data_IF_285605467384
#
_entry.id   IF_285605467384
#
_cell.length_a   1.000
_cell.length_b   1.000
_cell.length_c   1.000
_cell.angle_alpha   90.00
_cell.angle_beta   90.00
_cell.angle_gamma   90.00
#
_symmetry.space_group_name_H-M   'P 1'
#
loop_
_entity.id
_entity.type
_entity.pdbx_description
1 polymer ?
#
# COMPACT_ATOMS: atom_id res chain seq x y z
N UNK A 1 21.76 9.87 6.50
CA UNK A 1 22.10 8.73 5.74
C UNK A 1 20.83 8.82 5.07
N UNK A 2 21.22 8.11 3.70
CA UNK A 2 20.07 8.33 2.56
C UNK A 2 19.05 6.88 3.13
N UNK A 3 17.66 7.48 2.88
CA UNK A 3 16.81 6.33 3.47
C UNK A 3 16.00 5.86 2.09
N UNK A 4 16.08 4.22 1.85
CA UNK A 4 16.52 3.88 0.96
C UNK A 4 15.38 2.81 0.99
N UNK A 5 14.44 2.66 -0.34
CA UNK A 5 13.01 2.12 -0.50
C UNK A 5 13.94 1.08 -1.59
N UNK A 6 13.44 -0.34 -1.21
CA UNK A 6 13.17 -1.08 -2.22
C UNK A 6 11.72 -1.58 -2.76
N UNK A 7 11.71 -1.33 -3.57
CA UNK A 7 10.06 -1.68 -4.18
C UNK A 7 10.16 -3.08 -5.35
N UNK A 8 9.89 -4.24 -4.62
CA UNK A 8 9.89 -5.91 -4.78
C UNK A 8 9.11 -5.63 -6.39
N UNK A 9 10.08 -6.16 -7.55
CA UNK A 9 9.96 -6.10 -8.95
C UNK A 9 9.99 -7.82 -8.88
N UNK A 10 10.93 -8.98 -7.90
CA UNK A 10 10.72 -10.51 -8.67
C UNK A 10 9.69 -10.91 -8.33
N UNK A 11 8.09 -10.48 -7.60
CA UNK A 11 7.07 -10.83 -7.96
C UNK A 11 6.11 -10.00 -8.41
N UNK A 12 6.85 -9.50 -9.84
CA UNK A 12 5.57 -9.33 -11.09
C UNK A 12 4.45 -8.24 -10.46
N UNK A 13 5.15 -6.69 -10.23
CA UNK A 13 4.32 -6.34 -9.83
C UNK A 13 3.19 -5.11 -10.52
N UNK A 14 2.27 -4.82 -10.66
CA UNK A 14 1.08 -3.93 -11.98
C UNK A 14 2.30 -2.75 -12.02
N UNK A 15 2.35 -1.93 -10.71
CA UNK A 15 3.11 -1.16 -10.49
C UNK A 15 4.64 -0.87 -10.30
N UNK A 16 5.10 -0.03 -11.47
CA UNK A 16 6.82 -0.25 -11.36
C UNK A 16 7.24 1.48 -11.43
N UNK A 17 8.13 1.31 -10.98
CA UNK A 17 8.89 2.96 -10.15
C UNK A 17 9.49 3.43 -12.10
N UNK A 18 9.64 1.78 -12.78
CA UNK A 18 10.25 3.11 -14.53
C UNK A 18 9.35 2.91 -15.30
N UNK A 19 8.15 2.23 -14.93
CA UNK A 19 7.05 2.33 -16.21
C UNK A 19 6.05 3.51 -15.84
N UNK A 20 5.15 3.43 -14.66
CA UNK A 20 4.14 3.69 -14.28
C UNK A 20 3.91 4.27 -12.58
N UNK A 21 4.90 4.48 -11.98
CA UNK A 21 5.54 4.90 -11.20
C UNK A 21 6.51 5.89 -10.73
N UNK A 22 6.61 6.58 -12.15
CA UNK A 22 7.76 7.45 -12.45
C UNK A 22 7.40 8.58 -11.75
N UNK A 23 6.56 9.37 -11.49
CA UNK A 23 5.91 10.55 -10.69
C UNK A 23 6.07 10.44 -9.40
N UNK A 24 6.03 9.17 -8.47
CA UNK A 24 5.99 8.86 -6.77
C UNK A 24 7.59 8.53 -6.96
N UNK A 25 8.16 8.06 -8.00
CA UNK A 25 9.75 8.06 -7.93
C UNK A 25 10.51 9.21 -7.69
N UNK A 26 10.22 9.84 -8.73
CA UNK A 26 10.62 11.34 -9.00
C UNK A 26 10.49 12.52 -7.81
N UNK A 27 9.21 12.24 -7.11
CA UNK A 27 8.60 12.95 -6.09
C UNK A 27 9.83 12.40 -5.14
N UNK A 28 9.86 11.15 -4.81
CA UNK A 28 10.38 10.25 -3.24
C UNK A 28 11.89 10.84 -3.60
N UNK A 29 12.97 11.05 -5.10
CA UNK A 29 13.84 11.04 -4.82
C UNK A 29 14.17 12.62 -4.44
N UNK A 30 12.96 13.75 -5.11
CA UNK A 30 13.39 14.83 -4.49
C UNK A 30 12.94 15.38 -2.97
N UNK A 31 12.65 14.49 -2.28
CA UNK A 31 12.33 14.09 -0.86
C UNK A 31 13.68 13.12 0.02
N UNK A 32 14.62 13.47 -0.72
CA UNK A 32 15.72 12.49 0.21
C UNK A 32 16.01 11.26 -0.16
N UNK A 33 14.79 10.44 -0.40
CA UNK A 33 14.78 9.33 -0.31
C UNK A 33 15.00 8.36 -1.59
N UNK A 34 15.67 7.09 -1.22
CA UNK A 34 16.30 6.46 -2.64
C UNK A 34 15.93 4.71 -3.19
N UNK A 35 14.92 5.12 -3.98
CA UNK A 35 13.94 4.19 -4.98
C UNK A 35 14.30 3.33 -5.13
N UNK A 36 14.97 1.92 -5.03
CA UNK A 36 15.31 0.83 -6.17
C UNK A 36 14.56 -0.15 -6.12
N UNK A 37 14.91 -0.87 -7.46
CA UNK A 37 14.00 -1.49 -7.55
C UNK A 37 14.77 -3.01 -7.18
N UNK A 38 14.30 -3.68 -6.68
CA UNK A 38 15.04 -4.73 -5.87
C UNK A 38 14.28 -6.39 -6.33
N UNK A 39 15.03 -7.10 -7.39
CA UNK A 39 14.99 -8.27 -7.99
C UNK A 39 15.43 -9.42 -7.10
N UNK A 40 15.99 -9.48 -5.60
CA UNK A 40 16.14 -10.60 -5.13
C UNK A 40 14.80 -11.40 -4.68
N UNK A 41 15.27 -13.01 -5.05
CA UNK A 41 14.20 -13.84 -4.75
C UNK A 41 14.59 -15.51 -4.65
N UNK A 42 14.70 -15.53 -3.24
CA UNK A 42 13.57 -15.39 -2.30
C UNK A 42 14.10 -14.33 -1.34
N UNK A 43 13.47 -13.26 -0.71
CA UNK A 43 13.60 -11.96 -0.34
C UNK A 43 14.34 -12.62 1.14
N UNK A 44 15.17 -12.20 1.33
CA UNK A 44 15.57 -12.90 3.05
C UNK A 44 15.64 -11.82 3.64
N UNK A 45 15.98 -11.86 5.12
CA UNK A 45 16.27 -10.70 6.44
C UNK A 45 17.78 -9.92 5.97
N UNK A 46 18.51 -10.78 5.65
CA UNK A 46 19.77 -10.32 5.19
C UNK A 46 19.96 -9.16 3.76
N UNK A 47 18.77 -9.70 2.99
CA UNK A 47 18.85 -8.86 1.76
C UNK A 47 18.40 -7.74 2.22
N UNK A 48 17.57 -7.51 2.67
CA UNK A 48 16.59 -6.04 3.69
C UNK A 48 17.52 -5.04 4.35
N UNK A 49 18.80 -5.63 4.85
CA UNK A 49 19.39 -4.73 6.00
C UNK A 49 19.82 -3.92 5.15
N UNK A 50 20.18 -3.47 3.82
CA UNK A 50 20.19 -1.69 3.48
C UNK A 50 18.93 -0.94 3.66
N UNK A 51 18.13 -1.37 3.42
CA UNK A 51 16.55 -0.76 3.64
C UNK A 51 15.99 -0.67 4.42
N UNK A 52 15.13 0.83 4.14
CA UNK A 52 14.35 1.43 5.63
C UNK A 52 12.55 0.56 5.30
N UNK A 53 12.56 0.59 3.86
CA UNK A 53 11.19 0.61 3.46
C UNK A 53 11.39 -0.58 2.60
N UNK A 54 10.51 -2.14 2.92
CA UNK A 54 10.56 -2.83 1.26
C UNK A 54 8.81 -2.62 0.95
N UNK A 55 8.54 -2.55 -0.18
CA UNK A 55 7.34 -2.01 -0.82
C UNK A 55 7.36 -3.11 -1.95
N UNK A 56 5.51 -3.52 -1.87
CA UNK A 56 4.94 -4.41 -2.48
C UNK A 56 4.08 -3.92 -3.49
N UNK A 57 4.11 -3.60 -4.45
CA UNK A 57 3.10 -2.69 -5.85
C UNK A 57 1.93 -3.67 -6.47
N UNK A 58 1.17 -4.21 -5.47
CA UNK A 58 0.42 -5.39 -6.69
C UNK A 58 1.04 -6.56 -7.42
N UNK A 59 1.63 -7.28 -6.31
CA UNK A 59 1.80 -8.38 -7.09
C UNK A 59 0.37 -8.89 -7.83
N UNK A 60 1.27 -9.90 -9.05
CA UNK A 60 0.40 -10.37 -10.42
C UNK A 60 0.38 -11.26 -10.68
N UNK A 61 0.17 -12.66 -10.84
CA UNK A 61 0.10 -14.11 -10.76
C UNK A 61 1.71 -14.46 -10.54
N UNK A 62 2.00 -14.25 -9.11
CA UNK A 62 3.07 -14.49 -8.67
C UNK A 62 2.81 -14.94 -6.91
N UNK A 63 3.36 -15.17 -6.08
CA UNK A 63 2.94 -15.82 -4.87
C UNK A 63 4.84 -15.46 -4.12
N UNK A 64 4.29 -15.06 -2.76
CA UNK A 64 5.67 -14.96 -2.02
C UNK A 64 5.55 -16.15 -1.17
N UNK A 65 6.60 -16.75 -0.98
CA UNK A 65 6.83 -18.00 -0.49
C UNK A 65 6.55 -17.97 1.07
N UNK A 66 6.10 -18.90 1.99
CA UNK A 66 6.34 -18.93 3.51
C UNK A 66 7.58 -18.36 4.06
N UNK A 67 8.50 -19.13 3.34
CA UNK A 67 10.22 -18.61 4.17
C UNK A 67 10.28 -17.13 3.97
N UNK A 68 9.86 -16.53 2.64
CA UNK A 68 10.34 -15.17 2.46
C UNK A 68 9.20 -14.21 3.62
N UNK A 69 7.74 -15.10 3.29
CA UNK A 69 6.57 -14.47 4.58
C UNK A 69 7.54 -14.50 5.65
N UNK A 70 8.33 -15.52 6.52
CA UNK A 70 8.94 -15.65 7.62
C UNK A 70 10.19 -14.42 7.59
N UNK A 71 10.95 -14.65 6.52
CA UNK A 71 12.24 -13.44 6.34
C UNK A 71 11.96 -12.06 6.73
N UNK A 72 10.51 -11.65 5.99
CA UNK A 72 10.33 -10.54 5.84
C UNK A 72 9.66 -10.02 7.31
N UNK A 73 8.55 -10.99 7.85
CA UNK A 73 8.36 -10.75 9.03
C UNK A 73 9.14 -10.24 9.98
N UNK A 74 10.18 -11.40 10.32
CA UNK A 74 11.17 -11.11 11.07
C UNK A 74 11.92 -9.80 10.93
N UNK A 75 12.14 -9.24 9.81
CA UNK A 75 13.15 -8.08 9.51
C UNK A 75 12.26 -6.67 10.46
N UNK A 76 10.57 -6.85 9.91
CA UNK A 76 9.97 -6.03 10.30
C UNK A 76 10.02 -5.82 11.80
N UNK A 77 9.45 -7.22 12.40
CA UNK A 77 9.64 -7.07 13.95
C UNK A 77 10.73 -6.82 14.61
N UNK A 78 11.37 -7.33 14.00
CA UNK A 78 13.31 -7.26 14.80
C UNK A 78 14.09 -6.30 14.53
N UNK A 79 14.35 -5.85 13.35
CA UNK A 79 15.14 -5.35 12.83
C UNK A 79 14.33 -3.28 12.39
N UNK A 80 12.95 -3.41 12.86
CA UNK A 80 12.24 -2.35 12.74
C UNK A 80 12.02 -1.90 11.28
N UNK A 81 12.34 -2.75 10.46
CA UNK A 81 11.55 -2.31 8.80
C UNK A 81 10.54 -2.00 8.55
N UNK A 82 10.32 -0.77 7.56
CA UNK A 82 9.14 -0.90 7.20
C UNK A 82 8.43 -1.75 5.89
N UNK A 83 7.08 -1.71 6.43
CA UNK A 83 6.44 -2.54 4.90
C UNK A 83 5.42 -1.96 4.32
N UNK A 84 5.08 -1.82 3.33
CA UNK A 84 3.79 -1.16 2.52
C UNK A 84 3.74 -1.89 1.05
N UNK A 85 2.29 -2.24 1.44
CA UNK A 85 1.71 -2.98 0.69
C UNK A 85 0.78 -2.94 0.10
N UNK A 86 0.30 -3.00 -1.37
CA UNK A 86 -0.77 -2.20 -2.09
C UNK A 86 -0.86 -3.15 -3.13
N UNK A 87 -2.45 -3.09 -3.09
CA UNK A 87 -3.00 -3.96 -3.84
C UNK A 87 -4.22 -3.51 -4.87
N UNK A 88 -4.84 -4.24 -5.23
CA UNK A 88 -6.13 -3.56 -6.40
C UNK A 88 -7.62 -4.31 -5.87
N UNK A 89 -8.47 -3.66 -6.91
CA UNK A 89 -10.06 -4.36 -6.85
C UNK A 89 -9.63 -5.86 -7.74
N UNK A 90 -10.33 -7.08 -6.79
CA UNK A 90 -10.39 -8.13 -6.89
C UNK A 90 -9.45 -8.51 -5.60
N UNK A 91 -8.62 -7.66 -5.12
CA UNK A 91 -7.85 -8.58 -3.82
C UNK A 91 -6.72 -9.65 -4.79
N UNK A 92 -6.40 -10.77 -3.74
CA UNK A 92 -5.46 -11.76 -4.06
C UNK A 92 -6.08 -12.59 -4.99
N UNK A 93 -7.64 -13.13 -4.92
CA UNK A 93 -8.15 -13.84 -6.07
C UNK A 93 -8.22 -13.10 -7.40
N UNK A 94 -7.78 -11.99 -7.51
CA UNK A 94 -7.97 -11.32 -8.68
C UNK A 94 -6.76 -10.92 -9.46
N UNK A 95 -5.86 -11.20 -8.62
CA UNK A 95 -4.20 -11.06 -9.34
C UNK A 95 -3.23 -12.90 -9.35
N UNK A 96 -4.75 -13.24 -8.89
CA UNK A 96 -3.93 -14.94 -8.64
C UNK A 96 -1.98 -14.58 -7.53
N UNK A 97 -2.22 -13.44 -6.42
CA UNK A 97 -1.61 -13.58 -5.61
C UNK A 97 -1.89 -14.18 -4.44
N UNK A 98 -0.91 -13.87 -3.28
CA UNK A 98 -0.88 -13.94 -2.05
C UNK A 98 -0.49 -13.07 -0.68
N UNK A 99 -0.21 -11.87 -1.02
CA UNK A 99 -0.11 -10.83 -0.32
C UNK A 99 -0.96 -10.81 1.03
N UNK A 100 -2.20 -11.18 1.25
CA UNK A 100 -2.86 -11.30 2.00
C UNK A 100 -2.05 -12.24 3.25
N UNK A 101 -1.19 -13.50 2.66
CA UNK A 101 -0.64 -14.29 3.31
C UNK A 101 0.57 -13.49 4.22
N UNK A 102 0.92 -12.56 3.44
CA UNK A 102 2.07 -11.39 4.21
C UNK A 102 1.49 -10.72 5.19
N UNK A 103 0.35 -10.10 4.65
CA UNK A 103 -0.26 -9.07 5.76
C UNK A 103 -0.60 -9.72 6.97
N UNK A 104 -1.17 -10.59 6.52
CA UNK A 104 -2.04 -11.29 8.09
C UNK A 104 -0.95 -11.14 9.04
N UNK A 105 0.34 -11.70 9.03
CA UNK A 105 1.52 -11.91 10.20
C UNK A 105 1.11 -10.28 10.73
N UNK A 106 0.42 -9.35 9.95
CA UNK A 106 0.22 -8.42 11.31
C UNK A 106 -0.75 -8.01 10.86
N UNK A 107 -1.86 -8.91 11.50
CA UNK A 107 -3.61 -8.47 11.43
C UNK A 107 -4.35 -8.25 10.16
N UNK A 108 -3.59 -8.09 8.77
CA UNK A 108 -4.46 -7.20 7.70
C UNK A 108 -4.74 -8.31 6.91
N UNK A 109 -5.78 -8.11 6.20
CA UNK A 109 -6.11 -8.80 5.12
C UNK A 109 -6.43 -8.22 3.51
N UNK A 110 -6.87 -8.55 2.55
CA UNK A 110 -6.72 -7.95 1.29
C UNK A 110 -8.34 -8.64 0.88
N UNK A 111 -9.55 -7.69 1.03
CA UNK A 111 -10.81 -8.48 0.26
C UNK A 111 -10.61 -8.72 -0.93
N UNK A 112 -11.30 -9.77 -1.48
CA UNK A 112 -11.78 -9.92 -2.60
C UNK A 112 -12.78 -9.18 -3.54
N UNK A 113 -12.69 -7.76 -3.45
CA UNK A 113 -13.85 -7.20 -4.01
C UNK A 113 -13.99 -5.99 -4.30
N UNK A 114 -14.32 -5.07 -4.39
CA UNK A 114 -14.25 -3.87 -5.12
C UNK A 114 -14.98 -2.98 -4.45
N UNK A 115 -14.31 -1.53 -4.19
CA UNK A 115 -14.80 -0.29 -3.60
C UNK A 115 -15.58 0.56 -4.52
N UNK A 116 -16.93 0.31 -4.59
CA UNK A 116 -17.31 1.54 -5.80
C UNK A 116 -18.34 2.54 -4.81
N UNK A 117 -18.39 3.41 -5.15
CA UNK A 117 -19.26 4.49 -4.66
C UNK A 117 -19.79 5.66 -6.22
N UNK A 118 -21.15 5.46 -6.15
CA UNK A 118 -22.27 5.99 -7.31
C UNK A 118 -22.83 7.69 -6.61
N UNK A 119 -21.97 7.97 -5.37
CA UNK A 119 -22.42 9.30 -5.03
C UNK A 119 -20.98 10.41 -5.24
N UNK A 120 -20.20 9.58 -4.34
CA UNK A 120 -19.60 10.66 -3.99
C UNK A 120 -17.96 10.26 -4.84
N UNK A 121 -17.94 10.27 -6.24
CA UNK A 121 -17.00 9.98 -7.03
C UNK A 121 -16.13 10.87 -7.97
N UNK A 122 -14.87 10.71 -8.55
CA UNK A 122 -14.72 11.62 -9.57
C UNK A 122 -14.95 11.28 -10.70
N UNK A 123 -16.24 11.31 -11.35
CA UNK A 123 -16.97 10.96 -12.25
C UNK A 123 -17.02 9.78 -12.45
N UNK A 124 -16.43 8.36 -12.14
CA UNK A 124 -16.75 6.93 -12.52
C UNK A 124 -16.96 6.59 -10.65
N UNK A 125 -17.80 5.65 -10.73
CA UNK A 125 -18.19 4.37 -9.58
C UNK A 125 -17.08 4.18 -9.13
N UNK A 126 -15.60 3.57 -9.57
CA UNK A 126 -14.61 3.18 -8.75
C UNK A 126 -13.44 4.25 -9.00
N UNK A 127 -13.64 5.49 -8.62
CA UNK A 127 -13.12 6.28 -8.50
C UNK A 127 -13.54 7.39 -7.08
N UNK A 128 -14.31 6.49 -5.91
CA UNK A 128 -15.25 6.96 -4.70
C UNK A 128 -13.72 8.20 -4.10
N UNK A 129 -14.10 9.28 -3.74
CA UNK A 129 -13.64 10.33 -3.27
C UNK A 129 -14.07 10.04 -1.77
N UNK A 130 -12.57 9.62 -0.85
CA UNK A 130 -12.97 9.38 0.06
C UNK A 130 -12.58 10.01 1.13
N UNK A 131 -13.31 10.66 2.37
CA UNK A 131 -13.22 11.21 3.17
C UNK A 131 -13.05 11.22 5.34
N UNK A 132 -13.56 9.95 5.18
CA UNK A 132 -13.49 9.13 6.47
C UNK A 132 -12.31 8.83 7.08
N UNK A 133 -11.00 9.41 7.44
CA UNK A 133 -10.07 9.73 8.23
C UNK A 133 -10.47 9.23 9.81
N UNK A 134 -10.39 7.83 10.03
CA UNK A 134 -10.65 7.99 11.70
C UNK A 134 -9.76 6.77 11.94
N UNK A 135 -9.58 6.97 12.71
CA UNK A 135 -8.85 7.49 13.72
C UNK A 135 -7.82 8.97 13.24
N UNK A 136 -7.23 9.83 13.87
CA UNK A 136 -6.63 11.07 13.32
C UNK A 136 -4.88 10.39 12.93
N UNK A 137 -4.64 10.21 11.88
CA UNK A 137 -3.04 9.27 11.86
C UNK A 137 -1.74 10.14 11.22
N UNK A 138 -0.61 10.17 11.65
CA UNK A 138 0.64 10.70 10.46
C UNK A 138 0.45 10.78 9.48
N UNK A 139 0.09 9.42 8.74
CA UNK A 139 -0.11 9.67 7.20
C UNK A 139 -1.47 10.01 7.06
N UNK A 140 -2.61 10.30 7.51
CA UNK A 140 -3.54 10.98 7.25
C UNK A 140 -3.21 13.02 7.44
N UNK A 141 -2.57 13.35 7.99
CA UNK A 141 -2.39 14.40 8.30
C UNK A 141 -2.41 15.76 6.77
N UNK A 142 -3.11 16.76 7.53
CA UNK A 142 -3.20 17.98 5.99
C UNK A 142 -3.74 17.16 4.79
N UNK A 143 -4.63 16.15 5.20
CA UNK A 143 -5.29 15.28 3.76
C UNK A 143 -6.90 15.75 3.90
N UNK A 144 -7.44 16.06 3.77
CA UNK A 144 -9.25 16.56 3.22
C UNK A 144 -9.63 15.23 2.66
N UNK A 145 -9.40 14.71 1.57
CA UNK A 145 -10.13 13.41 0.90
C UNK A 145 -8.89 12.92 0.22
N UNK A 146 -9.44 11.46 -0.20
CA UNK A 146 -8.38 10.52 -1.36
C UNK A 146 -9.16 10.46 -2.54
N UNK A 147 -8.88 10.39 -3.82
CA UNK A 147 -9.48 9.52 -4.70
C UNK A 147 -8.92 7.93 -4.60
N UNK A 148 -9.97 7.11 -3.89
CA UNK A 148 -9.32 5.91 -3.89
C UNK A 148 -9.73 4.74 -4.85
N UNK A 149 -9.36 5.02 -5.80
CA UNK A 149 -9.41 4.52 -7.48
C UNK A 149 -9.20 2.87 -7.00
N UNK A 150 -9.78 2.56 -8.06
CA UNK A 150 -9.75 0.99 -8.38
C UNK A 150 -9.26 -0.22 -7.22
N UNK A 151 -9.61 0.57 -5.95
CA UNK A 151 -9.29 -0.67 -4.84
C UNK A 151 -10.25 -1.80 -4.26
N UNK A 152 -9.65 -2.76 -3.56
CA UNK A 152 -10.43 -3.23 -2.24
C UNK A 152 -10.49 -2.79 -0.94
N UNK A 153 -11.53 -3.65 -0.14
CA UNK A 153 -11.46 -3.05 0.81
C UNK A 153 -10.54 -4.15 1.74
N UNK A 154 -10.18 -3.81 2.90
CA UNK A 154 -9.25 -4.84 4.09
C UNK A 154 -10.09 -4.97 5.36
N UNK A 155 -9.95 -6.07 5.79
CA UNK A 155 -10.41 -6.21 7.05
C UNK A 155 -8.98 -6.89 8.02
N UNK A 156 -9.13 -6.62 9.14
CA UNK A 156 -8.52 -7.02 10.49
C UNK A 156 -8.86 -7.62 11.83
N UNK A 157 -7.30 -8.00 12.06
CA UNK A 157 -7.80 -8.81 12.99
C UNK A 157 -6.34 -8.38 14.21
N UNK A 158 -6.55 -8.56 15.57
CA UNK A 158 -5.75 -7.88 16.19
C UNK A 158 -5.91 -6.36 16.29
N UNK A 159 -4.44 -5.68 16.72
CA UNK A 159 -4.26 -4.59 17.01
C UNK A 159 -3.85 -3.45 16.11
N UNK A 160 -4.73 -4.06 14.49
CA UNK A 160 -4.03 -3.82 13.47
C UNK A 160 -5.25 -2.28 13.34
N UNK A 161 -4.89 -1.28 12.84
CA UNK A 161 -6.14 0.00 12.76
C UNK A 161 -6.69 0.66 11.18
N UNK A 162 -7.11 0.76 10.96
CA UNK A 162 -8.15 1.21 9.70
C UNK A 162 -7.95 2.96 9.90
N UNK A 163 -7.17 3.29 8.84
CA UNK A 163 -7.23 5.01 9.54
C UNK A 163 -7.72 5.68 8.12
N UNK A 164 -8.26 4.84 7.20
CA UNK A 164 -9.13 5.18 6.07
C UNK A 164 -9.62 4.38 5.67
N UNK A 165 -11.02 4.57 5.65
CA UNK A 165 -12.59 4.14 5.50
C UNK A 165 -13.23 4.54 4.28
N UNK A 166 -13.97 3.59 3.58
CA UNK A 166 -15.10 3.41 2.86
C UNK A 166 -16.32 4.54 3.26
N UNK A 167 -16.49 6.19 1.89
CA UNK A 167 -17.54 6.27 2.94
C UNK A 167 -18.97 5.53 3.13
N UNK A 168 -19.74 6.55 3.79
CA UNK A 168 -21.69 5.40 3.71
C UNK A 168 -22.44 5.32 2.50
N UNK A 169 -22.05 6.19 1.88
CA UNK A 169 -21.91 6.06 0.26
C UNK A 169 -21.58 4.81 -0.57
N UNK A 170 -20.47 4.70 -0.20
CA UNK A 170 -19.60 3.35 -0.83
C UNK A 170 -20.57 1.99 -1.26
N UNK A 171 -20.10 1.28 -1.93
CA UNK A 171 -20.22 -0.13 -1.98
C UNK A 171 -18.73 -0.62 -1.84
N UNK A 172 -18.34 -1.89 -0.58
CA UNK A 172 -19.10 -1.75 0.88
C UNK A 172 -18.80 -0.67 1.48
N UNK A 173 -19.93 -0.36 1.97
CA UNK A 173 -19.69 1.09 3.46
C UNK A 173 -19.11 0.70 4.28
N UNK A 174 -18.25 1.82 4.86
CA UNK A 174 -17.73 1.57 6.41
C UNK A 174 -16.55 1.15 6.84
N UNK A 175 -15.72 0.37 5.55
CA UNK A 175 -14.93 -0.76 5.68
C UNK A 175 -13.23 -0.27 5.64
N UNK A 176 -12.35 -0.92 6.10
CA UNK A 176 -11.29 -0.28 5.66
C UNK A 176 -10.61 -0.01 4.42
N UNK A 177 -9.68 1.11 4.16
CA UNK A 177 -9.17 1.16 2.64
C UNK A 177 -7.46 1.17 2.94
N UNK A 178 -7.11 1.54 4.15
CA UNK A 178 -5.78 1.73 4.40
C UNK A 178 -5.74 1.90 5.71
N UNK A 179 -5.01 0.90 6.16
CA UNK A 179 -4.42 -0.10 7.47
C UNK A 179 -3.25 0.17 7.58
N UNK A 180 -2.43 0.14 9.33
CA UNK A 180 -1.88 0.28 9.87
C UNK A 180 -1.37 -1.11 10.97
N UNK A 181 -0.10 -1.21 10.82
CA UNK A 181 0.02 -1.89 12.60
C UNK A 181 1.62 -1.46 12.40
N UNK A 182 1.82 -1.33 14.37
CA UNK A 182 3.41 -1.37 14.39
C UNK A 182 3.38 -2.44 15.13
N UNK A 183 4.16 -3.59 14.83
CA UNK A 183 4.70 -4.56 15.05
C UNK A 183 6.14 -4.74 15.87
N UNK A 184 6.19 -4.70 16.81
CA UNK A 184 7.34 -4.40 17.93
C UNK A 184 8.09 -3.26 17.66
N UNK A 185 9.57 -3.88 16.59
CA UNK A 185 9.87 -1.92 16.51
C UNK A 185 9.69 -1.98 14.57
N UNK A 186 8.94 -2.40 14.00
CA UNK A 186 8.39 -1.96 12.68
C UNK A 186 7.17 -1.44 12.54
N UNK A 187 6.92 -1.17 11.49
CA UNK A 187 5.41 -0.40 11.20
C UNK A 187 5.12 -0.93 9.35
N UNK A 188 3.93 -1.32 9.10
CA UNK A 188 3.40 -2.09 8.39
C UNK A 188 2.07 -0.86 7.68
N UNK A 189 1.93 -0.50 6.63
CA UNK A 189 1.05 0.08 5.93
C UNK A 189 0.29 -1.00 4.74
N UNK A 190 -0.57 -0.99 4.70
CA UNK A 190 -1.71 -1.89 4.04
C UNK A 190 -2.72 -1.04 2.79
N UNK A 191 -3.07 -0.52 1.73
CA UNK A 191 -3.45 -0.12 0.55
C UNK A 191 -4.44 -0.50 -0.12
N UNK A 192 -5.75 -1.16 -0.08
CA UNK A 192 -6.34 -1.35 -0.87
C UNK A 192 -6.07 -1.28 -2.43
N UNK A 193 -5.73 -0.24 -2.88
CA UNK A 193 -5.06 0.30 -4.06
C UNK A 193 -3.92 0.57 -4.32
N UNK A 194 -3.21 0.34 -5.41
CA UNK A 194 -2.19 0.86 -5.69
C UNK A 194 -2.27 2.06 -7.00
N UNK A 195 -3.27 2.23 -7.34
CA UNK A 195 -3.61 3.00 -8.63
C UNK A 195 -3.63 4.70 -8.20
N UNK A 196 -3.77 4.91 -6.58
CA UNK A 196 -3.43 6.01 -6.44
C UNK A 196 -1.94 6.68 -6.40
N UNK A 197 -0.71 6.11 -6.77
CA UNK A 197 0.09 6.40 -6.91
C UNK A 197 0.46 6.47 -8.47
N UNK A 198 -0.32 5.86 -9.11
CA UNK A 198 0.01 5.79 -10.95
C UNK A 198 0.21 7.24 -11.69
N UNK A 199 1.03 7.10 -12.24
CA UNK A 199 1.51 8.20 -13.35
C UNK A 199 0.82 8.86 -14.26
N UNK A 200 -0.57 9.89 -14.10
CA UNK A 200 -1.03 10.34 -15.54
C UNK A 200 -2.71 9.45 -16.13
N UNK A 201 -2.93 8.88 -14.38
CA UNK A 201 -4.44 8.13 -14.88
C UNK A 201 -5.37 9.71 -14.09
N UNK A 202 -6.63 9.30 -14.07
CA UNK A 202 -7.46 10.27 -13.22
C UNK A 202 -7.78 9.67 -12.05
N UNK A 203 -7.39 10.32 -10.92
CA UNK A 203 -7.52 9.70 -9.57
C UNK A 203 -5.67 8.71 -9.10
N UNK A 204 -5.28 9.60 -10.34
CA UNK A 204 -3.54 9.01 -9.59
C UNK A 204 -2.70 10.00 -9.24
N UNK A 205 -1.83 9.57 -9.50
CA UNK A 205 -0.55 10.79 -8.45
C UNK A 205 -0.73 11.62 -8.54
N UNK A 206 -0.94 12.85 -9.64
CA UNK A 206 -0.93 13.92 -9.81
C UNK A 206 -2.43 14.18 -9.28
N UNK A 207 -3.54 13.78 -8.58
CA UNK A 207 -4.30 13.94 -7.85
C UNK A 207 -3.68 15.13 -6.42
N UNK A 208 -4.60 15.95 -6.55
CA UNK A 208 -3.74 17.31 -5.51
C UNK A 208 -3.00 16.84 -3.98
N UNK A 209 -4.00 15.54 -3.29
CA UNK A 209 -3.24 15.24 -1.72
C UNK A 209 -2.63 13.88 -2.13
N UNK A 210 -2.36 13.20 -3.04
CA UNK A 210 -1.98 11.99 -3.57
C UNK A 210 -0.38 12.37 -2.73
N UNK A 211 0.69 12.99 -3.46
CA UNK A 211 1.58 13.37 -3.06
C UNK A 211 1.88 13.60 -1.18
N UNK A 212 1.32 14.13 -0.79
CA UNK A 212 1.15 14.43 0.83
C UNK A 212 1.03 12.99 1.15
N UNK A 213 0.10 12.21 1.00
CA UNK A 213 -0.24 10.66 1.10
C UNK A 213 1.30 10.25 1.22
N UNK A 214 1.86 10.18 -0.21
CA UNK A 214 3.10 9.22 0.13
C UNK A 214 3.88 9.87 0.66
N UNK A 215 4.17 10.96 1.17
CA UNK A 215 4.80 12.07 1.36
C UNK A 215 4.97 11.44 3.16
N UNK A 216 4.08 11.39 3.65
CA UNK A 216 3.19 10.86 4.99
C UNK A 216 3.53 9.24 5.41
N UNK A 217 3.50 8.63 4.18
CA UNK A 217 3.68 7.02 4.78
C UNK A 217 5.28 6.69 4.33
N UNK A 218 5.91 7.87 3.68
CA UNK A 218 7.79 7.26 3.45
C UNK A 218 8.20 8.16 5.00
N UNK A 219 7.19 8.82 5.06
CA UNK A 219 8.54 9.70 6.30
C UNK A 219 8.60 9.38 8.04
#
# INVERSE_FOLDING_TARGET
>A
MPYNIAFDVAHKPRGKLDENLTELRDFLNANDYVCYNFLEAPITRNSLKSFDILVFVCPDFAKISSMEITEISSWVRDDGGGLLMLSHAGGDRGRNSNLSELSQAFGIAFENDQVLDNTYNLGLENMPIVTAFIPPHPITNSISSLCFRSGCSLSLVGSSISIVSSNETSEPFSTPLICVAEPDKGRVCAIGSYELFRDSVGGGFGNDEHPNLAFNIFS
#
